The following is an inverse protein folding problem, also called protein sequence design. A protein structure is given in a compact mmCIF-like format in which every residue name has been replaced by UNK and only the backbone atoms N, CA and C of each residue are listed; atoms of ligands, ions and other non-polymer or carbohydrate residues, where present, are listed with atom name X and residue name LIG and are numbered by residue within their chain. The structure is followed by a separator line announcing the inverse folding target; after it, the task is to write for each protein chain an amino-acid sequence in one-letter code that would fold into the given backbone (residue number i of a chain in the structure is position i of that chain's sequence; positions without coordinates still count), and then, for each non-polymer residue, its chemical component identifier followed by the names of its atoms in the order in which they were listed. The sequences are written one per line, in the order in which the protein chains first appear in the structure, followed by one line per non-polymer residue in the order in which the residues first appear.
data_IF_870148909384
#
_entry.id   IF_870148909384
#
_cell.length_a   1.000
_cell.length_b   1.000
_cell.length_c   1.000
_cell.angle_alpha   90.00
_cell.angle_beta   90.00
_cell.angle_gamma   90.00
#
_symmetry.space_group_name_H-M   'P 1'
#
loop_
_entity.id
_entity.type
_entity.pdbx_description
1 polymer ?
#
# COMPACT_ATOMS: atom_id res chain seq x y z
N UNK A 1 8.91 -18.79 -17.98
CA UNK A 1 7.68 -18.55 -16.84
C UNK A 1 8.52 -17.32 -15.82
N UNK A 2 8.61 -16.56 -16.36
CA UNK A 2 10.00 -15.54 -15.60
C UNK A 2 9.08 -13.98 -14.90
N UNK A 3 8.73 -14.37 -13.90
CA UNK A 3 7.58 -13.25 -13.33
C UNK A 3 9.02 -12.74 -12.22
N UNK A 4 9.85 -12.64 -12.23
CA UNK A 4 10.79 -11.91 -11.62
C UNK A 4 10.92 -10.59 -11.29
N UNK A 5 10.76 -9.95 -10.29
CA UNK A 5 10.63 -8.35 -10.35
C UNK A 5 12.15 -8.03 -10.65
N UNK A 6 12.00 -6.92 -11.17
CA UNK A 6 13.40 -6.56 -11.61
C UNK A 6 14.75 -6.06 -10.17
N UNK A 7 15.89 -6.58 -10.13
CA UNK A 7 16.36 -6.25 -8.89
C UNK A 7 16.66 -4.98 -8.50
N UNK A 8 16.31 -4.18 -9.27
CA UNK A 8 16.19 -2.44 -8.32
C UNK A 8 15.17 -2.48 -7.85
N UNK A 9 14.29 -3.41 -7.61
CA UNK A 9 12.92 -2.95 -6.77
C UNK A 9 13.44 -4.02 -5.48
N UNK A 10 12.86 -3.10 -3.98
CA UNK A 10 12.50 -4.10 -3.15
C UNK A 10 10.98 -4.26 -3.01
N UNK A 11 10.83 -5.24 -3.18
CA UNK A 11 9.92 -5.94 -2.24
C UNK A 11 9.72 -5.82 -1.24
N UNK A 12 8.39 -5.59 -0.93
CA UNK A 12 7.87 -5.68 0.27
C UNK A 12 7.21 -6.74 0.68
N UNK A 13 8.02 -7.84 1.95
CA UNK A 13 7.34 -9.21 2.09
C UNK A 13 6.35 -9.31 2.71
N UNK A 14 4.71 -10.04 2.81
CA UNK A 14 4.22 -10.46 3.52
C UNK A 14 4.28 -11.01 5.03
N UNK A 15 4.84 -10.10 5.37
CA UNK A 15 5.48 -9.82 7.24
C UNK A 15 4.20 -10.07 7.89
N UNK A 16 4.14 -10.29 9.15
CA UNK A 16 3.03 -10.03 10.46
C UNK A 16 2.80 -8.56 10.30
N UNK A 17 3.50 -7.48 10.23
CA UNK A 17 3.59 -6.22 10.26
C UNK A 17 2.82 -5.71 9.45
N UNK A 18 2.39 -6.17 7.91
CA UNK A 18 2.14 -6.32 6.62
C UNK A 18 0.30 -6.42 7.05
N UNK A 19 0.15 -7.51 7.69
CA UNK A 19 -0.99 -8.56 8.34
C UNK A 19 -1.75 -7.52 9.13
N UNK A 20 -1.06 -6.86 9.98
CA UNK A 20 -1.38 -5.95 10.89
C UNK A 20 -2.08 -5.15 10.56
N UNK A 21 -1.41 -3.93 9.83
CA UNK A 21 -1.98 -3.54 9.12
C UNK A 21 -3.23 -3.46 8.00
N UNK A 22 -2.99 -4.64 7.60
CA UNK A 22 -4.12 -4.81 6.56
C UNK A 22 -5.23 -4.91 7.16
N UNK A 23 -5.91 -5.64 8.57
CA UNK A 23 -5.94 -5.75 9.23
C UNK A 23 -6.71 -4.22 9.55
N UNK A 24 -6.22 -3.59 9.89
CA UNK A 24 -6.43 -2.27 10.01
C UNK A 24 -7.06 -1.12 9.26
N UNK A 25 -6.40 -1.55 7.95
CA UNK A 25 -6.57 -0.78 6.71
C UNK A 25 -8.50 -1.47 6.74
N UNK A 26 -8.72 -2.34 6.73
CA UNK A 26 -10.23 -3.21 6.63
C UNK A 26 -11.16 -2.29 7.44
N UNK A 27 -10.50 -2.07 8.76
CA UNK A 27 -11.69 -1.43 9.99
C UNK A 27 -12.19 -0.37 9.60
N UNK A 28 -10.83 0.44 8.92
CA UNK A 28 -10.55 1.96 8.53
C UNK A 28 -11.09 2.49 7.10
N UNK A 29 -11.38 1.53 6.24
CA UNK A 29 -11.57 1.59 4.39
C UNK A 29 -12.49 1.01 4.38
N UNK A 30 -13.24 0.72 3.04
CA UNK A 30 -13.63 -0.07 2.43
C UNK A 30 -13.26 -0.76 1.33
N UNK A 31 -12.41 -1.97 1.36
CA UNK A 31 -11.32 -2.21 0.75
C UNK A 31 -11.99 -3.32 0.64
N UNK A 32 -10.85 -3.94 -0.07
CA UNK A 32 -11.08 -5.13 -0.29
C UNK A 32 -9.88 -6.27 0.41
N UNK A 33 -9.59 -7.66 0.72
CA UNK A 33 -8.60 -7.85 1.15
C UNK A 33 -6.97 -7.97 0.29
N UNK A 34 -7.15 -7.72 -0.73
CA UNK A 34 -5.75 -7.39 -1.63
C UNK A 34 -5.96 -6.79 -1.67
N UNK A 35 -6.56 -5.40 -1.53
CA UNK A 35 -6.05 -3.43 -1.91
C UNK A 35 -6.00 -3.87 -0.03
N UNK A 36 -6.29 -4.29 0.77
CA UNK A 36 -5.58 -3.86 2.25
C UNK A 36 -4.66 -4.12 2.31
N UNK A 37 -3.94 -5.48 1.40
CA UNK A 37 -2.54 -5.88 1.93
C UNK A 37 -1.75 -4.77 0.88
N UNK A 38 -2.05 -4.47 0.24
CA UNK A 38 -1.49 -3.74 -0.89
C UNK A 38 -0.70 -2.31 0.17
N UNK A 39 -2.34 -1.60 0.36
CA UNK A 39 -2.30 -0.50 1.03
C UNK A 39 -0.99 -0.71 2.74
N UNK A 40 -1.36 -1.69 3.38
CA UNK A 40 -0.61 -2.25 4.19
C UNK A 40 0.87 -2.63 4.01
N UNK A 41 1.19 -2.61 2.72
CA UNK A 41 2.74 -3.11 2.28
C UNK A 41 3.62 -1.79 1.94
N UNK A 42 2.82 -0.36 1.63
CA UNK A 42 3.03 0.67 1.53
C UNK A 42 3.10 1.38 3.05
N UNK A 43 2.35 1.46 3.89
CA UNK A 43 2.37 1.79 5.13
C UNK A 43 3.66 1.28 5.57
N UNK A 44 3.93 -0.17 6.04
CA UNK A 44 4.86 -0.76 6.48
C UNK A 44 6.26 -0.06 5.64
N UNK A 45 6.34 -0.20 4.52
CA UNK A 45 7.51 0.72 3.79
C UNK A 45 7.99 2.03 4.09
N UNK A 46 6.31 2.92 4.75
CA UNK A 46 6.94 3.87 5.36
C UNK A 46 7.00 4.91 6.86
N UNK A 47 7.22 3.28 7.58
CA UNK A 47 7.55 3.24 9.05
C UNK A 47 8.69 4.22 8.93
N UNK A 48 8.70 5.56 9.67
CA UNK A 48 10.18 6.32 9.92
C UNK A 48 9.88 7.80 9.32
N UNK A 49 9.54 8.23 8.64
CA UNK A 49 9.51 9.30 7.47
C UNK A 49 7.83 9.89 7.94
N UNK A 50 8.23 11.63 7.77
CA UNK A 50 6.88 11.99 8.37
C UNK A 50 5.26 12.54 7.39
N UNK A 51 5.92 11.25 6.08
CA UNK A 51 4.54 11.44 5.23
C UNK A 51 5.32 10.11 4.05
N UNK A 52 3.86 9.18 4.42
CA UNK A 52 3.85 7.87 3.56
C UNK A 52 4.39 7.83 2.32
N UNK A 53 4.84 9.18 1.59
CA UNK A 53 5.22 8.72 0.13
C UNK A 53 4.06 9.09 -1.18
N UNK A 54 4.78 8.54 -2.26
CA UNK A 54 4.04 8.14 -3.64
C UNK A 54 3.55 6.65 -3.62
N UNK A 55 1.92 6.90 -4.02
CA UNK A 55 1.29 5.25 -4.61
C UNK A 55 0.90 5.11 -5.33
N UNK A 56 1.10 4.63 -6.37
CA UNK A 56 0.89 4.63 -7.67
C UNK A 56 -0.42 3.54 -7.62
N UNK A 57 -1.50 3.96 -8.34
CA UNK A 57 -2.85 2.91 -8.14
C UNK A 57 -3.54 3.16 -8.83
N UNK A 58 -4.30 2.37 -9.70
CA UNK A 58 -5.44 3.33 -11.00
C UNK A 58 -6.57 2.67 -10.09
N UNK A 59 -6.56 1.46 -9.38
CA UNK A 59 -8.22 1.24 -8.70
C UNK A 59 -8.85 2.66 -7.63
N UNK A 60 -9.52 3.15 -7.92
CA UNK A 60 -10.53 4.11 -7.24
C UNK A 60 -10.60 4.04 -5.44
N UNK A 61 -10.86 3.01 -5.24
CA UNK A 61 -10.84 2.57 -3.67
C UNK A 61 -9.81 2.28 -3.03
N UNK A 62 -8.83 1.88 -3.83
CA UNK A 62 -7.59 2.10 -2.99
C UNK A 62 -6.92 3.45 -2.80
N UNK A 63 -6.79 3.87 -4.32
CA UNK A 63 -6.49 5.67 -4.20
C UNK A 63 -7.42 6.80 -3.15
N UNK A 64 -8.54 6.31 -2.60
CA UNK A 64 -9.20 7.17 -1.83
C UNK A 64 -8.85 6.73 -0.49
N UNK A 65 -8.61 5.57 -0.48
CA UNK A 65 -7.67 4.82 1.14
C UNK A 65 -6.29 5.54 1.44
N UNK A 66 -5.38 5.37 0.46
CA UNK A 66 -4.10 6.14 0.78
C UNK A 66 -4.11 7.50 0.77
N UNK A 67 -4.77 7.70 -0.35
CA UNK A 67 -5.00 9.48 0.17
C UNK A 67 -5.25 9.69 1.71
N UNK A 68 -6.20 8.97 2.44
CA UNK A 68 -6.51 9.28 3.92
C UNK A 68 -5.61 8.82 4.79
N UNK A 69 -4.77 7.98 4.22
CA UNK A 69 -3.87 7.52 5.16
C UNK A 69 -2.42 8.03 5.06
N UNK A 70 -2.39 9.61 3.91
CA UNK A 70 -1.49 10.33 3.94
C UNK A 70 -0.87 10.32 2.78
N UNK A 71 -0.77 9.21 1.65
CA UNK A 71 0.15 9.24 0.18
C UNK A 71 -0.37 10.30 -0.64
N UNK A 72 0.76 10.58 -1.35
CA UNK A 72 0.47 11.10 -2.65
C UNK A 72 0.26 10.43 -3.88
N UNK A 73 -1.17 10.09 -4.41
CA UNK A 73 -1.24 9.32 -5.26
C UNK A 73 -1.05 9.75 -6.95
N UNK A 74 -0.41 8.62 -7.37
CA UNK A 74 0.10 8.73 -8.79
C UNK A 74 -0.92 8.08 -9.95
N UNK A 75 -1.05 8.35 -10.57
CA UNK A 75 -1.14 9.72 -11.50
C UNK A 75 -1.94 10.47 -11.00
N UNK A 76 -1.74 11.79 -11.01
CA UNK A 76 -2.74 12.54 -10.39
C UNK A 76 -3.59 12.72 -11.55
N UNK A 77 -5.02 12.53 -11.71
CA UNK A 77 -6.09 12.48 -12.77
C UNK A 77 -6.85 13.18 -11.88
#
# INVERSE_FOLDING_TARGET
NDYRLDHSWTEVEPSEAVREQAARALRLHPLRATDSLQLAAALVRGQGEPFHGELVCLDQRLREAGRREGFIILPRL
#
